data_IF_442270264258
#
_entry.id   IF_442270264258
#
_cell.length_a   1.000
_cell.length_b   1.000
_cell.length_c   1.000
_cell.angle_alpha   90.00
_cell.angle_beta   90.00
_cell.angle_gamma   90.00
#
_symmetry.space_group_name_H-M   'P 1'
#
loop_
_entity.id
_entity.type
_entity.pdbx_description
1 polymer ?
#
# COMPACT_ATOMS: atom_id res chain seq x y z
N UNK A 1 22.24 -11.58 1.38
CA UNK A 1 21.45 -10.92 2.03
C UNK A 1 19.76 -10.71 2.24
N UNK A 2 18.72 -11.14 2.02
CA UNK A 2 17.52 -11.06 1.34
C UNK A 2 16.89 -9.39 2.15
N UNK A 3 16.86 -8.55 1.47
CA UNK A 3 16.26 -7.63 1.13
C UNK A 3 15.33 -7.39 1.52
N UNK A 4 14.01 -7.71 2.76
CA UNK A 4 12.87 -7.84 2.51
C UNK A 4 12.37 -6.48 1.97
N UNK A 5 11.89 -6.19 1.04
CA UNK A 5 11.12 -4.89 0.47
C UNK A 5 9.85 -5.15 0.61
N UNK A 6 9.69 -4.04 2.05
CA UNK A 6 8.38 -3.74 3.08
C UNK A 6 7.35 -2.93 1.55
N UNK A 7 7.66 -2.60 1.06
CA UNK A 7 6.74 -2.12 0.03
C UNK A 7 7.01 -2.66 -1.60
N UNK A 8 6.80 -3.37 -1.93
CA UNK A 8 7.20 -3.78 -3.57
C UNK A 8 6.12 -2.19 -4.45
N UNK A 9 6.90 -2.79 -5.89
CA UNK A 9 6.31 -1.65 -6.90
C UNK A 9 4.93 -1.66 -7.34
N UNK A 10 4.10 -0.79 -7.00
CA UNK A 10 3.13 -0.58 -7.37
C UNK A 10 2.13 -0.75 -5.96
N UNK A 11 2.54 -0.79 -5.01
CA UNK A 11 2.06 -0.88 -3.40
C UNK A 11 1.66 0.37 -3.36
N UNK A 12 0.13 0.76 -3.04
CA UNK A 12 -0.38 2.22 -2.49
C UNK A 12 -0.12 2.08 -1.67
N UNK A 13 0.38 3.25 -1.20
CA UNK A 13 0.97 3.65 -0.11
C UNK A 13 0.64 5.10 1.00
N UNK A 14 0.43 5.42 1.85
CA UNK A 14 -0.08 7.01 2.96
C UNK A 14 1.23 7.12 3.61
N UNK A 15 1.30 8.56 2.99
CA UNK A 15 2.62 9.19 3.76
C UNK A 15 2.37 9.11 5.17
N UNK A 16 2.90 8.85 6.06
CA UNK A 16 3.17 9.13 7.49
C UNK A 16 3.87 9.71 8.32
N UNK A 17 3.82 10.29 9.71
CA UNK A 17 5.04 10.57 10.12
C UNK A 17 5.83 10.20 11.07
N UNK A 18 7.28 10.02 10.27
CA UNK A 18 8.60 8.98 10.60
C UNK A 18 9.26 9.53 11.49
N UNK A 19 10.45 9.31 11.84
CA UNK A 19 11.69 9.49 12.35
C UNK A 19 11.89 10.84 12.03
N UNK A 20 12.25 11.61 10.80
CA UNK A 20 12.50 12.51 9.56
C UNK A 20 11.84 13.49 9.89
N UNK A 21 12.54 15.47 9.61
CA UNK A 21 11.60 16.08 9.43
C UNK A 21 11.33 16.05 8.00
N UNK A 22 9.58 15.60 8.15
CA UNK A 22 8.56 15.63 6.61
C UNK A 22 8.12 16.75 6.43
N UNK A 23 7.46 17.29 5.85
CA UNK A 23 6.66 18.83 5.65
C UNK A 23 4.95 18.17 6.03
N UNK A 24 4.58 18.65 6.92
CA UNK A 24 3.07 18.34 7.23
C UNK A 24 2.31 18.40 5.90
N UNK A 25 2.01 19.14 4.92
CA UNK A 25 1.33 19.15 3.93
C UNK A 25 1.09 17.69 3.56
N UNK A 26 2.33 16.66 3.46
CA UNK A 26 2.62 15.65 2.87
C UNK A 26 1.86 14.31 3.59
N UNK A 27 1.76 14.80 5.14
CA UNK A 27 0.97 13.41 6.02
C UNK A 27 -0.22 13.51 5.29
N UNK A 28 -0.53 12.08 5.72
CA UNK A 28 -1.51 11.79 5.12
C UNK A 28 -2.23 11.64 3.35
N UNK A 29 -0.78 12.19 2.73
CA UNK A 29 -1.55 11.69 1.22
C UNK A 29 -0.80 10.40 0.59
N UNK A 30 -1.61 10.18 -0.16
CA UNK A 30 -1.62 9.17 -1.02
C UNK A 30 -0.72 8.62 -2.10
N UNK A 31 -0.42 7.82 -2.45
CA UNK A 31 0.80 7.75 -3.83
C UNK A 31 1.00 6.50 -3.96
N UNK A 32 1.90 5.66 -5.15
CA UNK A 32 1.92 4.42 -5.78
C UNK A 32 3.63 4.58 -5.39
N UNK A 33 3.65 3.38 -4.95
CA UNK A 33 5.62 3.32 -4.99
C UNK A 33 6.15 2.68 -6.24
N UNK A 34 6.68 3.26 -7.02
CA UNK A 34 7.57 3.04 -8.66
C UNK A 34 8.77 2.36 -8.52
N UNK A 35 9.46 2.76 -7.10
CA UNK A 35 11.07 2.04 -7.64
C UNK A 35 11.41 2.05 -5.74
N UNK A 36 12.14 1.12 -5.64
CA UNK A 36 13.02 1.68 -4.56
C UNK A 36 14.64 2.17 -4.76
N UNK A 37 15.01 2.85 -4.14
CA UNK A 37 16.22 3.89 -4.74
C UNK A 37 17.68 2.94 -3.90
N UNK A 38 18.59 3.02 -5.35
CA UNK A 38 19.71 1.81 -5.53
C UNK A 38 20.63 2.20 -4.32
N UNK A 39 20.79 3.27 -4.25
CA UNK A 39 22.20 4.19 -3.53
C UNK A 39 21.85 3.94 -2.31
N UNK A 40 20.89 4.45 -1.54
CA UNK A 40 19.95 4.69 -0.25
C UNK A 40 19.42 3.63 0.06
N UNK A 41 19.52 2.68 1.08
CA UNK A 41 19.18 1.69 1.56
C UNK A 41 17.63 2.00 1.99
N UNK A 42 16.53 1.57 2.37
CA UNK A 42 15.26 1.88 3.10
C UNK A 42 14.69 3.14 2.04
N UNK A 43 15.28 3.53 1.23
CA UNK A 43 14.35 4.74 0.64
C UNK A 43 13.31 3.83 -0.74
N UNK A 44 12.34 4.63 -0.77
CA UNK A 44 11.43 4.20 -1.37
C UNK A 44 10.84 5.08 -2.51
N UNK A 45 11.02 5.51 -3.48
CA UNK A 45 10.45 6.51 -4.80
C UNK A 45 8.86 6.28 -4.86
N UNK A 46 8.42 7.11 -4.32
CA UNK A 46 6.89 7.10 -4.60
C UNK A 46 6.34 8.52 -5.42
N UNK A 47 5.58 8.17 -6.23
CA UNK A 47 4.26 9.45 -6.62
C UNK A 47 3.21 9.58 -6.08
N UNK A 48 2.86 10.43 -5.09
CA UNK A 48 1.65 11.28 -4.60
C UNK A 48 1.02 11.51 -6.07
N UNK A 49 -0.28 11.16 -5.21
CA UNK A 49 -1.69 11.81 -5.87
C UNK A 49 -1.86 12.85 -5.77
N UNK A 50 -2.22 13.77 -6.97
CA UNK A 50 -2.06 15.08 -7.66
C UNK A 50 -0.74 15.86 -7.22
N UNK A 51 0.55 14.99 -7.03
CA UNK A 51 1.39 15.75 -7.55
C UNK A 51 2.34 15.27 -8.89
N UNK A 52 3.21 16.12 -9.75
CA UNK A 52 4.05 15.53 -10.80
C UNK A 52 5.54 15.10 -10.96
N UNK A 53 5.63 15.57 -9.34
CA UNK A 53 6.71 15.42 -8.56
C UNK A 53 7.39 14.23 -7.64
N UNK A 54 8.31 13.29 -8.26
CA UNK A 54 8.86 11.76 -7.80
C UNK A 54 9.07 12.53 -6.03
N UNK A 55 8.46 12.02 -5.27
CA UNK A 55 9.07 11.87 -4.31
C UNK A 55 9.96 10.37 -3.33
N UNK A 56 11.11 10.36 -2.63
CA UNK A 56 11.52 9.60 -1.88
C UNK A 56 11.03 9.87 -0.35
N UNK A 57 10.50 8.59 -0.12
CA UNK A 57 10.44 8.50 1.38
C UNK A 57 10.64 7.13 1.94
N UNK A 58 11.26 7.15 3.48
CA UNK A 58 11.53 5.76 3.75
C UNK A 58 10.45 5.16 4.52
N UNK A 59 10.79 3.58 5.06
CA UNK A 59 9.98 3.16 5.28
C UNK A 59 9.16 3.17 6.22
N UNK A 60 9.21 3.74 7.05
CA UNK A 60 8.99 4.18 9.00
C UNK A 60 7.77 5.30 8.60
N UNK A 61 7.92 6.35 7.07
CA UNK A 61 7.69 7.38 6.86
C UNK A 61 6.43 6.65 5.91
N UNK A 62 6.40 5.87 5.61
CA UNK A 62 5.35 4.97 4.58
C UNK A 62 4.09 4.28 5.28
N UNK A 63 3.25 4.19 4.72
CA UNK A 63 2.30 2.85 5.90
C UNK A 63 1.49 2.15 4.40
N UNK A 64 1.46 0.91 4.01
CA UNK A 64 0.61 0.61 3.15
C UNK A 64 -0.61 0.67 3.08
N UNK A 65 -1.46 0.82 2.34
CA UNK A 65 -2.76 1.14 2.30
C UNK A 65 -3.14 -0.08 1.91
N UNK A 66 -3.64 -0.88 2.78
CA UNK A 66 -4.05 -2.61 2.57
C UNK A 66 -5.81 -1.88 1.37
N UNK A 67 -5.20 -1.92 0.58
CA UNK A 67 -6.42 -2.77 0.17
C UNK A 67 -6.71 -4.32 0.37
N UNK A 68 -8.13 -3.68 0.73
CA UNK A 68 -8.94 -4.88 1.12
C UNK A 68 -9.15 -5.91 -0.26
N UNK A 69 -8.26 -6.83 -0.27
CA UNK A 69 -8.20 -7.93 -0.84
C UNK A 69 -7.89 -9.37 -0.17
N UNK A 70 -8.18 -9.23 1.22
CA UNK A 70 -8.94 -10.50 2.12
C UNK A 70 -10.08 -10.10 2.30
N UNK A 71 -10.88 -9.73 1.50
CA UNK A 71 -12.41 -9.75 1.07
C UNK A 71 -12.56 -11.16 0.32
N UNK A 72 -11.89 -11.86 -0.43
CA UNK A 72 -12.06 -13.23 -0.99
C UNK A 72 -12.85 -14.77 -0.46
N UNK A 73 -13.02 -14.42 1.21
CA UNK A 73 -13.95 -15.84 1.62
C UNK A 73 -15.25 -15.55 2.31
N UNK A 74 -16.10 -14.45 1.34
CA UNK A 74 -17.48 -14.87 1.76
C UNK A 74 -18.66 -14.51 0.93
N UNK A 75 -18.95 -15.96 1.02
CA UNK A 75 -20.32 -15.93 -0.01
C UNK A 75 -20.38 -16.66 -0.99
N UNK A 76 -20.32 -18.08 -0.61
CA UNK A 76 -21.81 -18.46 -1.51
C UNK A 76 -23.03 -19.30 -0.91
N UNK A 77 -23.95 -18.56 -1.18
CA UNK A 77 -25.10 -18.63 -0.45
C UNK A 77 -25.78 -19.59 -2.12
N UNK A 78 -25.22 -21.00 -1.97
CA UNK A 78 -26.26 -21.51 -2.77
C UNK A 78 -27.75 -21.57 -2.63
N UNK A 79 -28.85 -21.80 -3.11
CA UNK A 79 -30.06 -22.03 -2.93
C UNK A 79 -30.71 -22.61 -2.29
N UNK A 80 -31.68 -22.09 -1.18
CA UNK A 80 -32.79 -23.15 -0.80
C UNK A 80 -33.22 -23.74 -2.15
N UNK A 81 -33.33 -25.13 -2.52
CA UNK A 81 -34.28 -26.03 -2.84
C UNK A 81 -34.84 -27.31 -2.30
N UNK A 82 -35.45 -27.07 -1.08
CA UNK A 82 -36.95 -28.33 -0.78
C UNK A 82 -37.60 -27.75 -2.21
N UNK A 83 -38.44 -28.77 -2.58
CA UNK A 83 -39.17 -30.15 -2.31
C UNK A 83 -38.67 -31.02 -3.16
N UNK A 84 -39.87 -32.43 -2.29
CA UNK A 84 -40.46 -33.72 -3.11
C UNK A 84 -39.93 -34.62 -2.21
N UNK A 85 -40.22 -35.67 -1.88
CA UNK A 85 -41.77 -36.14 -1.89
C UNK A 85 -41.55 -37.76 -2.60
N UNK A 86 -41.73 -38.74 -1.72
CA UNK A 86 -41.31 -40.31 -2.72
C UNK A 86 -41.54 -41.41 -1.32
#
# INVERSE_FOLDING_TARGET
>A
MVQISLFPQGTRVRVRRGSLPIDSQMLGREGLVLRHDHIVPRQVVVQLDGEERLRTFTDEELEAVRTVQDAGDAGSPGPGMSPAGG
#
